data_IF_480847354971
#
_entry.id   IF_480847354971
#
_cell.length_a   1.000
_cell.length_b   1.000
_cell.length_c   1.000
_cell.angle_alpha   90.00
_cell.angle_beta   90.00
_cell.angle_gamma   90.00
#
_symmetry.space_group_name_H-M   'P 1'
#
loop_
_entity.id
_entity.type
_entity.pdbx_description
1 polymer ?
#
# COMPACT_ATOMS: atom_id res chain seq x y z
N UNK A 1 13.90 7.83 1.63
CA UNK A 1 13.93 6.15 1.03
C UNK A 1 15.09 5.52 0.97
N UNK A 2 15.12 4.65 1.10
CA UNK A 2 16.36 3.07 0.41
C UNK A 2 15.84 2.74 -0.74
N UNK A 3 17.00 2.11 -1.16
CA UNK A 3 16.69 1.69 -2.87
C UNK A 3 15.74 0.29 -2.19
N UNK A 4 15.96 -0.78 -1.26
CA UNK A 4 15.19 -1.63 -1.58
C UNK A 4 13.82 -1.32 -1.19
N UNK A 5 13.59 -0.24 -0.09
CA UNK A 5 11.88 0.62 -0.03
C UNK A 5 11.76 0.69 -1.39
N UNK A 6 12.37 1.10 -2.63
CA UNK A 6 11.93 1.80 -3.62
C UNK A 6 11.26 0.28 -4.32
N UNK A 7 12.39 -0.52 -4.88
CA UNK A 7 11.77 -1.71 -5.39
C UNK A 7 10.73 -2.64 -4.62
N UNK A 8 10.55 -2.41 -3.21
CA UNK A 8 9.20 -2.68 -2.69
C UNK A 8 7.92 -1.87 -3.32
N UNK A 9 8.14 -0.76 -3.43
CA UNK A 9 7.18 -0.06 -3.55
C UNK A 9 6.60 -0.31 -5.17
N UNK A 10 7.90 -0.28 -6.04
CA UNK A 10 7.53 -0.58 -7.43
C UNK A 10 6.95 -1.66 -7.64
N UNK A 11 7.95 -3.29 -7.07
CA UNK A 11 6.79 -4.39 -7.04
C UNK A 11 5.36 -3.91 -6.71
N UNK A 12 5.17 -3.72 -5.59
CA UNK A 12 3.50 -3.58 -5.08
C UNK A 12 2.57 -3.09 -6.17
N UNK A 13 3.33 -1.43 -6.44
CA UNK A 13 2.36 -0.80 -7.94
C UNK A 13 2.20 -1.53 -9.01
N UNK A 14 3.04 -2.69 -9.39
CA UNK A 14 3.29 -3.16 -10.83
C UNK A 14 2.06 -5.01 -10.00
N UNK A 15 2.15 -5.00 -9.19
CA UNK A 15 1.16 -5.97 -8.60
C UNK A 15 0.06 -5.18 -8.42
N UNK A 16 -0.44 -3.80 -8.84
CA UNK A 16 -1.77 -3.37 -9.07
C UNK A 16 -2.13 -3.08 -7.19
N UNK A 17 -1.25 -2.80 -6.23
CA UNK A 17 -1.13 -2.04 -5.27
C UNK A 17 -1.09 -0.81 -5.14
N UNK A 18 -2.19 0.11 -4.59
CA UNK A 18 -2.17 1.46 -4.59
C UNK A 18 -1.68 2.15 -3.06
N UNK A 19 -2.11 1.37 -1.94
CA UNK A 19 -1.47 1.98 -0.97
C UNK A 19 -0.98 0.99 -0.08
N UNK A 20 0.23 1.91 0.52
CA UNK A 20 1.16 0.96 2.11
C UNK A 20 0.72 2.20 2.81
N UNK A 21 0.65 0.94 3.79
CA UNK A 21 0.32 1.62 5.54
C UNK A 21 1.38 1.04 6.81
N UNK A 22 1.77 1.21 7.76
CA UNK A 22 2.52 0.93 8.72
C UNK A 22 1.67 0.54 10.06
N UNK A 23 1.37 -0.74 10.54
CA UNK A 23 0.37 -0.57 11.64
C UNK A 23 1.09 -0.91 12.78
N UNK A 24 1.16 0.68 14.00
CA UNK A 24 2.13 0.39 14.66
C UNK A 24 3.36 0.30 15.10
N UNK A 25 4.15 -0.23 16.05
CA UNK A 25 5.46 -0.56 16.24
C UNK A 25 5.65 -2.52 15.24
N UNK A 26 5.18 -2.74 14.37
CA UNK A 26 4.95 -3.56 13.66
C UNK A 26 6.38 -3.68 12.39
N UNK A 27 6.66 -4.90 12.50
CA UNK A 27 8.23 -5.32 11.58
C UNK A 27 7.42 -5.50 10.04
N UNK A 28 6.24 -5.23 9.83
CA UNK A 28 5.92 -5.36 8.69
C UNK A 28 4.92 -4.28 8.19
N UNK A 29 4.70 -4.35 6.97
CA UNK A 29 3.93 -2.86 6.05
C UNK A 29 2.56 -3.77 5.81
N UNK A 30 1.30 -2.97 5.37
CA UNK A 30 0.10 -3.75 4.70
C UNK A 30 0.41 -2.78 3.51
N UNK A 31 0.17 -3.39 2.42
CA UNK A 31 -0.35 -2.88 1.32
C UNK A 31 -1.69 -3.24 0.98
N UNK A 32 -2.21 -2.44 0.18
CA UNK A 32 -3.68 -2.67 0.18
C UNK A 32 -4.06 -1.86 -1.34
N UNK A 33 -5.45 -2.35 -2.30
CA UNK A 33 -5.77 -2.04 -3.37
C UNK A 33 -7.37 -1.67 -2.94
N UNK A 34 -8.15 -0.45 -2.96
CA UNK A 34 -9.29 -0.90 -2.66
C UNK A 34 -10.42 -0.89 -4.67
N UNK A 35 -10.86 -1.78 -4.45
CA UNK A 35 -11.67 -2.05 -6.17
C UNK A 35 -13.20 -1.68 -5.95
N UNK A 36 -13.51 -0.54 -6.35
CA UNK A 36 -14.49 -0.29 -6.35
C UNK A 36 -15.46 -0.58 -7.51
N UNK A 37 -16.55 -1.72 -7.65
CA UNK A 37 -17.24 -1.96 -8.56
C UNK A 37 -18.95 -1.72 -8.67
N UNK A 38 -19.52 -1.37 -9.40
CA UNK A 38 -20.56 -1.11 -9.57
C UNK A 38 -21.86 -2.27 -9.89
N UNK A 39 -22.41 -2.87 -9.25
CA UNK A 39 -22.93 -4.19 -9.77
C UNK A 39 -24.22 -4.08 -10.40
N UNK A 40 -24.53 -4.95 -10.98
CA UNK A 40 -26.00 -5.08 -11.95
C UNK A 40 -27.52 -4.49 -11.22
N UNK A 41 -27.07 -4.49 -9.95
CA UNK A 41 -28.61 -3.29 -9.41
C UNK A 41 -28.25 -1.68 -9.27
N UNK A 42 -26.82 -1.83 -9.38
CA UNK A 42 -26.37 0.08 -9.33
C UNK A 42 -26.01 -0.07 -7.80
N UNK A 43 -25.42 -1.04 -6.98
CA UNK A 43 -24.93 -0.58 -5.88
C UNK A 43 -23.65 -0.83 -5.73
N UNK A 44 -22.84 0.24 -5.36
CA UNK A 44 -21.51 0.45 -4.45
C UNK A 44 -20.91 -0.78 -3.92
N UNK A 45 -20.30 -1.45 -4.37
CA UNK A 45 -19.43 -2.63 -3.73
C UNK A 45 -18.23 -2.43 -3.79
N UNK A 46 -17.25 -2.23 -2.41
CA UNK A 46 -16.04 -2.08 -2.36
C UNK A 46 -15.57 -3.32 -2.12
N UNK A 47 -14.29 -4.09 -2.45
CA UNK A 47 -13.92 -5.12 -2.12
C UNK A 47 -12.12 -4.70 -2.22
N UNK A 48 -11.60 -5.00 -0.89
CA UNK A 48 -10.15 -4.68 -0.27
C UNK A 48 -9.78 -5.71 -0.44
N UNK A 49 -8.14 -5.67 -1.51
CA UNK A 49 -7.76 -6.32 -1.83
C UNK A 49 -6.00 -6.13 -0.68
N UNK A 50 -5.22 -6.71 0.51
CA UNK A 50 -4.63 -6.72 1.44
C UNK A 50 -3.69 -7.44 1.32
N UNK A 51 -2.58 -7.14 1.79
CA UNK A 51 -1.38 -8.47 1.83
C UNK A 51 -0.28 -7.16 2.80
N UNK A 52 -0.34 -8.48 3.61
CA UNK A 52 1.05 -7.72 4.84
C UNK A 52 2.68 -8.62 4.74
N UNK A 53 3.18 -7.65 4.90
CA UNK A 53 4.61 -7.62 4.50
C UNK A 53 5.67 -7.35 5.36
N UNK A 54 6.58 -8.77 5.76
CA UNK A 54 7.27 -8.29 6.75
C UNK A 54 8.86 -7.59 5.77
N UNK A 55 9.39 -6.16 6.31
CA UNK A 55 10.10 -5.64 6.14
C UNK A 55 11.16 -4.99 7.13
N UNK A 56 12.10 -4.68 6.92
CA UNK A 56 13.19 -4.49 7.29
C UNK A 56 13.40 -2.78 7.19
N UNK A 57 12.52 -2.41 6.37
CA UNK A 57 12.38 -0.96 6.08
C UNK A 57 11.58 -0.59 5.74
N UNK A 58 11.50 1.22 5.48
CA UNK A 58 10.41 1.60 5.98
C UNK A 58 10.02 2.24 7.68
N UNK A 59 11.36 3.00 8.05
CA UNK A 59 10.95 3.59 9.09
C UNK A 59 10.82 5.36 8.87
N UNK A 60 10.18 5.93 7.88
CA UNK A 60 9.86 7.20 7.70
C UNK A 60 8.04 6.76 7.74
N UNK A 61 7.48 5.94 7.31
CA UNK A 61 6.37 5.91 7.19
C UNK A 61 5.47 6.10 8.77
N UNK A 62 4.99 6.84 8.64
CA UNK A 62 4.16 7.60 10.41
C UNK A 62 3.14 6.60 10.44
N UNK A 63 2.81 5.91 11.92
CA UNK A 63 1.97 4.82 11.95
C UNK A 63 0.67 4.86 11.50
N UNK A 64 -0.42 4.43 11.49
CA UNK A 64 -1.74 4.19 11.33
C UNK A 64 -2.01 5.46 10.11
N UNK A 65 -1.06 5.71 9.10
CA UNK A 65 -0.59 6.67 8.11
C UNK A 65 -1.37 5.70 6.80
N UNK A 66 -1.98 6.01 6.10
CA UNK A 66 -2.19 5.21 4.73
C UNK A 66 -1.23 6.21 3.95
N UNK A 67 0.26 5.92 2.99
CA UNK A 67 0.20 6.60 1.82
C UNK A 67 0.26 5.98 0.74
N UNK A 68 -0.24 6.72 -0.81
CA UNK A 68 -0.33 6.79 -2.27
C UNK A 68 1.47 5.82 -2.83
N UNK A 69 1.22 4.58 -2.71
CA UNK A 69 2.48 3.84 -3.66
C UNK A 69 2.87 5.13 -4.50
N UNK A 70 2.26 5.21 -5.37
CA UNK A 70 2.56 6.59 -6.91
C UNK A 70 3.40 7.60 -5.88
N UNK A 71 2.86 8.75 -5.08
CA UNK A 71 3.10 9.75 -4.49
C UNK A 71 4.24 9.37 -3.98
N UNK A 72 4.55 8.43 -2.91
CA UNK A 72 6.04 7.80 -2.47
C UNK A 72 7.12 7.81 -3.27
N UNK A 73 6.65 7.04 -4.70
CA UNK A 73 7.58 6.70 -6.03
C UNK A 73 8.22 8.30 -6.42
N UNK A 74 7.10 9.25 -6.11
CA UNK A 74 7.50 10.42 -6.72
C UNK A 74 8.43 11.35 -6.57
N UNK A 75 8.61 11.13 -5.04
CA UNK A 75 9.25 11.65 -3.50
C UNK A 75 10.83 11.15 -3.89
N UNK A 76 11.22 10.39 -4.55
CA UNK A 76 12.77 9.94 -4.52
C UNK A 76 13.24 10.97 -5.74
#
# INVERSE_FOLDING_TARGET
MTKDEVAFLKYAKDAGFCYISKEGNSNYVRIYREEVEINEEGIQVSDVHEQFCITKGFRELVKFKAYSIQDLLEQE
#
